data_IF_520531052297
#
_entry.id   IF_520531052297
#
_cell.length_a   1.000
_cell.length_b   1.000
_cell.length_c   1.000
_cell.angle_alpha   90.00
_cell.angle_beta   90.00
_cell.angle_gamma   90.00
#
_symmetry.space_group_name_H-M   'P 1'
#
loop_
_entity.id
_entity.type
_entity.pdbx_description
1 polymer ?
#
# COMPACT_ATOMS: atom_id res chain seq x y z
N UNK A 1 -9.12 8.87 -7.23
CA UNK A 1 -7.98 7.45 -7.83
C UNK A 1 -7.31 7.53 -6.24
N UNK A 2 -7.32 6.28 -5.74
CA UNK A 2 -6.51 5.93 -4.19
C UNK A 2 -5.59 4.62 -4.67
N UNK A 3 -4.58 5.06 -3.47
CA UNK A 3 -3.06 4.04 -3.70
C UNK A 3 -3.81 3.24 -2.50
N UNK A 4 -3.27 1.57 -2.22
CA UNK A 4 -3.44 0.86 -1.22
C UNK A 4 -1.77 0.51 -1.24
N UNK A 5 -0.91 0.96 0.06
CA UNK A 5 0.12 0.65 0.28
C UNK A 5 -0.09 -0.79 1.60
N UNK A 6 0.54 -1.07 1.38
CA UNK A 6 1.02 -2.31 2.64
C UNK A 6 2.40 -2.70 2.49
N UNK A 7 2.69 -2.90 4.08
CA UNK A 7 4.06 -3.13 4.27
C UNK A 7 3.86 -4.24 5.25
N UNK A 8 4.58 -5.07 5.42
CA UNK A 8 5.32 -6.19 5.95
C UNK A 8 5.43 -5.99 7.63
N UNK A 9 5.33 -6.42 8.16
CA UNK A 9 5.65 -6.43 9.89
C UNK A 9 7.21 -7.05 9.68
N UNK A 10 7.62 -8.04 9.24
CA UNK A 10 8.90 -8.94 9.09
C UNK A 10 8.74 -9.05 7.84
N UNK A 11 10.34 -8.56 7.24
CA UNK A 11 10.43 -9.98 5.71
C UNK A 11 10.56 -8.59 4.84
N UNK A 12 10.36 -9.01 3.30
CA UNK A 12 10.45 -8.11 2.04
C UNK A 12 9.01 -8.30 1.76
N UNK A 13 8.50 -7.73 0.55
CA UNK A 13 7.33 -8.06 -0.09
C UNK A 13 6.01 -6.49 -0.07
N UNK A 14 6.80 -5.47 0.56
CA UNK A 14 5.57 -4.43 0.83
C UNK A 14 5.49 -4.07 -0.78
N UNK A 15 4.21 -3.66 -0.82
CA UNK A 15 3.84 -2.81 -1.67
C UNK A 15 2.61 -2.06 -2.39
N UNK A 16 2.79 -1.40 -3.18
CA UNK A 16 1.67 -0.64 -3.27
C UNK A 16 0.41 -1.33 -5.00
N UNK A 17 -0.75 -0.08 -4.85
CA UNK A 17 -1.62 -0.37 -6.50
C UNK A 17 -2.64 1.02 -6.10
N UNK A 18 -2.44 1.51 -6.99
CA UNK A 18 -2.92 2.57 -7.45
C UNK A 18 -4.68 1.97 -8.14
N UNK A 19 -6.08 2.42 -7.55
CA UNK A 19 -7.35 1.70 -7.87
C UNK A 19 -7.84 3.41 -8.35
N UNK A 20 -9.11 3.42 -9.40
CA UNK A 20 -10.00 4.57 -9.55
C UNK A 20 -11.04 4.95 -8.41
N UNK A 21 -11.65 4.06 -7.63
CA UNK A 21 -12.46 4.09 -6.85
C UNK A 21 -12.01 3.60 -5.57
N UNK A 22 -12.93 4.00 -4.63
CA UNK A 22 -12.61 3.74 -2.79
C UNK A 22 -12.91 2.43 -2.89
N UNK A 23 -14.12 1.76 -3.75
CA UNK A 23 -14.32 0.62 -3.21
C UNK A 23 -13.80 -0.82 -3.79
N UNK A 24 -13.07 -0.37 -4.72
CA UNK A 24 -11.60 -1.29 -5.58
C UNK A 24 -10.88 -1.34 -3.99
N UNK A 25 -10.23 -0.02 -4.02
CA UNK A 25 -9.36 0.03 -3.03
C UNK A 25 -9.73 -0.54 -1.63
N UNK A 26 -11.08 -0.48 -1.25
CA UNK A 26 -11.53 -1.39 0.28
C UNK A 26 -11.22 -2.83 0.37
N UNK A 27 -11.23 -3.16 -1.15
CA UNK A 27 -11.32 -4.61 -1.49
C UNK A 27 -10.14 -5.47 -1.49
N UNK A 28 -9.56 -4.43 -2.25
CA UNK A 28 -7.75 -4.81 -1.82
C UNK A 28 -7.18 -5.20 -0.64
N UNK A 29 -7.57 -3.93 -0.06
CA UNK A 29 -6.96 -3.83 1.61
C UNK A 29 -7.46 -5.03 2.21
N UNK A 30 -8.67 -5.33 2.27
CA UNK A 30 -9.09 -6.50 2.86
C UNK A 30 -8.54 -7.95 2.36
N UNK A 31 -8.36 -7.80 0.80
CA UNK A 31 -6.88 -9.38 0.40
C UNK A 31 -6.17 -9.07 0.96
N UNK A 32 -5.23 -7.99 0.81
CA UNK A 32 -4.01 -8.01 2.14
C UNK A 32 -3.78 -8.33 3.21
N UNK A 33 -5.07 -7.60 4.02
CA UNK A 33 -4.90 -8.10 5.56
C UNK A 33 -5.14 -9.84 5.44
N UNK A 34 -6.40 -9.99 4.43
CA UNK A 34 -6.47 -11.64 4.89
C UNK A 34 -5.37 -12.12 4.41
N UNK A 35 -4.54 -12.09 3.35
CA UNK A 35 -3.50 -12.82 3.18
C UNK A 35 -2.36 -12.63 3.71
N UNK A 36 -2.04 -11.08 4.79
CA UNK A 36 -1.29 -10.92 5.35
C UNK A 36 -1.65 -10.22 6.51
N UNK A 37 -1.72 -10.90 7.61
CA UNK A 37 -2.38 -10.43 8.98
C UNK A 37 -1.84 -9.41 9.60
N UNK A 38 -0.22 -9.71 9.77
CA UNK A 38 0.13 -8.90 10.39
C UNK A 38 1.02 -7.74 9.45
N UNK A 39 0.82 -6.97 8.03
CA UNK A 39 0.76 -6.15 7.53
C UNK A 39 0.12 -5.27 7.61
N UNK A 40 0.93 -4.03 7.64
CA UNK A 40 0.33 -2.39 7.59
C UNK A 40 0.23 -2.38 6.44
N UNK A 41 -1.48 -1.95 6.66
CA UNK A 41 -2.32 -1.71 4.94
C UNK A 41 -2.83 -0.43 5.31
N UNK A 42 -2.21 0.85 4.33
CA UNK A 42 -2.94 1.95 4.18
C UNK A 42 -3.46 2.26 2.98
N UNK A 43 -4.70 3.33 2.94
CA UNK A 43 -5.19 3.86 2.34
C UNK A 43 -5.23 5.51 2.07
N UNK A 44 -4.62 5.42 1.37
CA UNK A 44 -3.85 7.13 0.87
C UNK A 44 -4.71 7.34 -0.07
N UNK A 45 -5.38 9.30 -0.10
CA UNK A 45 -5.72 9.78 -1.46
C UNK A 45 -4.36 9.77 -2.78
N UNK A 46 -5.13 9.67 -3.87
CA UNK A 46 -4.26 9.88 -5.21
C UNK A 46 -3.33 11.03 -5.02
N UNK A 47 -3.40 12.09 -4.24
CA UNK A 47 -2.25 13.33 -4.10
C UNK A 47 -1.18 13.00 -3.14
N UNK A 48 -1.25 11.64 -2.74
CA UNK A 48 -0.47 11.47 -1.66
C UNK A 48 0.82 10.01 -2.29
N UNK A 49 0.07 9.70 -3.20
CA UNK A 49 0.90 8.50 -4.14
C UNK A 49 2.13 8.80 -4.43
N UNK A 50 2.91 10.39 -4.87
CA UNK A 50 3.91 10.54 -5.62
C UNK A 50 5.04 10.68 -4.33
N UNK A 51 4.28 10.92 -3.32
CA UNK A 51 4.95 11.10 -1.61
C UNK A 51 5.55 9.29 -1.22
N UNK A 52 4.63 8.22 -1.34
CA UNK A 52 4.10 7.16 -0.97
C UNK A 52 5.24 6.07 -1.62
N UNK A 53 5.12 6.63 -3.17
CA UNK A 53 6.15 6.03 -3.77
C UNK A 53 7.88 6.87 -3.87
N UNK A 54 8.33 7.89 -3.18
CA UNK A 54 9.42 8.84 -3.11
C UNK A 54 9.69 7.99 -2.44
N UNK A 55 9.40 7.72 -0.64
CA UNK A 55 9.62 7.25 0.84
C UNK A 55 9.72 5.67 0.34
N UNK A 56 9.19 5.18 -0.60
CA UNK A 56 9.65 3.27 -0.28
C UNK A 56 10.87 3.16 -1.32
N UNK A 57 11.10 4.33 -2.73
CA UNK A 57 12.35 4.13 -3.01
C UNK A 57 13.42 4.36 -2.41
N UNK A 58 13.60 5.39 -1.37
CA UNK A 58 14.56 5.78 -0.42
C UNK A 58 14.87 4.57 0.63
N UNK A 59 13.46 4.11 1.00
CA UNK A 59 13.65 2.68 2.09
C UNK A 59 14.48 1.35 1.09
N UNK A 60 14.03 1.91 0.11
CA UNK A 60 14.79 0.57 -1.02
C UNK A 60 16.93 0.78 -1.19
N UNK A 61 16.75 2.26 -1.15
CA UNK A 61 18.35 2.31 -1.07
C UNK A 61 19.21 2.37 0.32
N UNK A 62 18.61 2.62 1.40
CA UNK A 62 18.89 2.35 2.30
C UNK A 62 19.55 0.90 2.59
#
# INVERSE_FOLDING_TARGET
MFVVVWEPKHGRGGGHQAVLDQRKAEQIRQAVTRAMPDASVRLLPAEHYGAAAVLERQRRRA
#
